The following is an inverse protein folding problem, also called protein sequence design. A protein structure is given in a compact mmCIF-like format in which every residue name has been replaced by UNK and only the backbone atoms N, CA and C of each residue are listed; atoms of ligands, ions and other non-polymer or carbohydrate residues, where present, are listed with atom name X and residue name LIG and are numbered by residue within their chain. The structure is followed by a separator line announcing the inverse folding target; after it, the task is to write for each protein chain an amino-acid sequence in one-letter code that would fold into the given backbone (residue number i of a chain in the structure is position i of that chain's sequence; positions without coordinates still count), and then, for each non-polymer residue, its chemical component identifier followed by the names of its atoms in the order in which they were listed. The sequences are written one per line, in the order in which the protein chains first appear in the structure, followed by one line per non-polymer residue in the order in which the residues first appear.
data_IF_460454275463
#
_entry.id   IF_460454275463
#
_cell.length_a   1.000
_cell.length_b   1.000
_cell.length_c   1.000
_cell.angle_alpha   90.00
_cell.angle_beta   90.00
_cell.angle_gamma   90.00
#
_symmetry.space_group_name_H-M   'P 1'
#
loop_
_entity.id
_entity.type
_entity.pdbx_description
1 polymer ?
#
# COMPACT_ATOMS: atom_id res chain seq x y z
N UNK A 1 -13.78 23.97 -11.79
CA UNK A 1 -13.52 22.43 -11.25
C UNK A 1 -12.83 21.61 -12.32
N UNK A 2 -11.65 21.13 -12.41
CA UNK A 2 -11.18 20.14 -13.18
C UNK A 2 -11.52 18.94 -12.43
N UNK A 3 -11.58 17.34 -13.54
CA UNK A 3 -11.76 16.48 -13.12
C UNK A 3 -10.85 15.26 -11.83
N UNK A 4 -9.48 16.43 -11.53
CA UNK A 4 -9.30 16.40 -10.43
C UNK A 4 -9.40 16.96 -9.39
N UNK A 5 -9.90 17.86 -8.93
CA UNK A 5 -10.75 18.88 -8.19
C UNK A 5 -11.90 18.08 -7.73
N UNK A 6 -12.90 17.53 -8.75
CA UNK A 6 -14.25 17.06 -8.53
C UNK A 6 -13.72 15.74 -7.75
N UNK A 7 -12.62 14.97 -7.76
CA UNK A 7 -12.47 13.90 -7.42
C UNK A 7 -12.05 13.89 -5.51
N UNK A 8 -11.23 14.96 -5.50
CA UNK A 8 -10.59 15.09 -4.22
C UNK A 8 -11.65 15.82 -3.25
N UNK A 9 -12.66 16.67 -4.02
CA UNK A 9 -13.98 17.41 -3.02
C UNK A 9 -14.85 15.99 -2.78
N UNK A 10 -15.06 15.11 -3.61
CA UNK A 10 -16.00 13.75 -3.11
C UNK A 10 -15.11 13.00 -2.25
N UNK A 11 -13.89 13.07 -2.19
CA UNK A 11 -13.52 12.15 -1.37
C UNK A 11 -12.79 12.81 -0.05
N UNK A 12 -12.69 14.61 -0.25
CA UNK A 12 -12.84 14.89 0.94
C UNK A 12 -14.35 14.65 1.57
N UNK A 13 -15.01 14.86 1.27
CA UNK A 13 -16.38 14.78 1.88
C UNK A 13 -16.67 13.12 2.46
N UNK A 14 -16.30 12.32 1.92
CA UNK A 14 -15.81 10.76 2.67
C UNK A 14 -15.36 10.93 3.77
N UNK A 15 -14.35 11.38 3.51
CA UNK A 15 -13.07 10.94 4.48
C UNK A 15 -13.61 11.74 5.75
N UNK A 16 -14.26 13.14 5.80
CA UNK A 16 -15.03 13.67 7.07
C UNK A 16 -15.99 13.40 7.33
N UNK A 17 -17.31 12.86 6.38
CA UNK A 17 -18.23 12.10 7.09
C UNK A 17 -17.41 10.76 7.90
N UNK A 18 -16.21 9.89 7.26
CA UNK A 18 -15.71 8.89 8.28
C UNK A 18 -15.57 8.99 10.02
N UNK A 19 -15.24 10.41 9.97
CA UNK A 19 -14.91 11.46 11.61
C UNK A 19 -16.45 11.29 12.15
N UNK A 20 -17.69 11.47 11.60
CA UNK A 20 -18.61 11.63 11.98
C UNK A 20 -19.38 10.33 12.06
N UNK A 21 -19.39 9.11 11.26
CA UNK A 21 -20.23 8.13 11.98
C UNK A 21 -19.23 6.75 11.01
N UNK A 22 -19.42 5.82 11.29
CA UNK A 22 -18.69 3.89 10.62
C UNK A 22 -19.22 4.50 9.31
N UNK A 23 -17.66 3.81 8.82
CA UNK A 23 -17.28 3.69 7.04
C UNK A 23 -18.69 3.09 6.32
N UNK A 24 -18.96 2.19 7.25
CA UNK A 24 -20.01 1.13 6.36
C UNK A 24 -21.82 2.16 6.16
N UNK A 25 -21.52 2.90 7.37
CA UNK A 25 -22.95 3.34 7.49
C UNK A 25 -23.15 4.54 6.57
N UNK A 26 -21.87 5.28 5.76
CA UNK A 26 -21.75 6.08 4.27
C UNK A 26 -22.38 6.28 3.56
N UNK A 27 -23.45 6.44 3.25
CA UNK A 27 -23.66 6.03 1.54
C UNK A 27 -23.69 6.71 0.55
N UNK A 28 -23.18 6.66 -0.28
CA UNK A 28 -23.20 7.43 -1.61
C UNK A 28 -23.93 8.63 -2.14
N UNK A 29 -25.27 9.00 -1.20
CA UNK A 29 -26.11 9.87 -1.06
C UNK A 29 -25.25 10.56 -0.08
N UNK A 30 -25.07 10.56 1.14
CA UNK A 30 -24.61 11.27 2.00
C UNK A 30 -22.95 11.87 1.46
N UNK A 31 -22.29 11.65 0.92
CA UNK A 31 -21.10 12.19 0.34
C UNK A 31 -21.78 13.00 -1.07
N UNK A 32 -22.76 12.72 -1.46
CA UNK A 32 -23.02 13.50 -2.67
C UNK A 32 -23.87 15.23 -2.09
N UNK A 33 -24.84 14.75 -1.07
CA UNK A 33 -24.87 15.89 -0.32
C UNK A 33 -24.08 16.77 0.79
N UNK A 34 -23.06 16.36 0.97
CA UNK A 34 -21.81 17.22 1.88
C UNK A 34 -21.15 17.83 0.54
N UNK A 35 -20.92 17.22 -0.40
CA UNK A 35 -19.99 18.42 -1.84
C UNK A 35 -21.18 19.13 -2.33
N UNK A 36 -22.31 19.04 -1.82
CA UNK A 36 -23.55 20.24 -2.42
C UNK A 36 -23.64 20.06 -3.75
N UNK A 37 -23.48 18.52 -4.78
CA UNK A 37 -23.62 18.53 -5.72
C UNK A 37 -24.65 17.56 -6.20
N UNK A 38 -24.98 17.07 -7.19
CA UNK A 38 -25.78 15.65 -7.59
C UNK A 38 -24.73 14.51 -7.92
N UNK A 39 -25.34 13.23 -7.92
CA UNK A 39 -24.96 12.13 -7.82
C UNK A 39 -24.14 11.82 -9.40
N UNK A 40 -24.51 12.30 -10.43
CA UNK A 40 -23.72 12.32 -11.43
C UNK A 40 -22.40 12.36 -11.64
N UNK A 41 -21.71 13.68 -10.69
CA UNK A 41 -20.50 13.14 -10.64
C UNK A 41 -19.81 12.19 -9.48
N UNK A 42 -20.20 12.04 -9.13
CA UNK A 42 -19.86 10.73 -8.63
C UNK A 42 -19.37 9.63 -9.61
N UNK A 43 -20.35 9.15 -10.10
CA UNK A 43 -20.62 7.56 -11.13
C UNK A 43 -19.74 8.19 -12.46
N UNK A 44 -19.44 9.23 -12.76
CA UNK A 44 -18.40 9.71 -13.39
C UNK A 44 -16.99 9.10 -13.15
N UNK A 45 -17.11 9.48 -11.83
CA UNK A 45 -15.46 9.37 -11.41
C UNK A 45 -15.57 7.98 -10.78
N UNK A 46 -15.91 7.42 -9.93
CA UNK A 46 -15.67 6.35 -9.01
C UNK A 46 -16.96 5.29 -9.83
N UNK A 47 -16.88 4.00 -9.53
CA UNK A 47 -17.88 2.86 -9.94
C UNK A 47 -18.44 2.82 -8.21
N UNK A 48 -17.90 3.04 -6.70
CA UNK A 48 -18.68 2.34 -5.93
C UNK A 48 -17.80 2.76 -4.95
N UNK A 49 -17.67 2.95 -3.47
CA UNK A 49 -17.32 3.48 -2.36
C UNK A 49 -16.05 2.49 -2.18
N UNK A 50 -15.69 1.89 -2.64
CA UNK A 50 -14.51 0.95 -2.62
C UNK A 50 -13.67 1.08 -3.65
N UNK A 51 -13.55 1.40 -5.03
CA UNK A 51 -13.00 2.56 -5.95
C UNK A 51 -12.75 3.53 -5.41
N UNK A 52 -13.69 4.53 -4.65
CA UNK A 52 -13.36 5.89 -4.09
C UNK A 52 -12.34 5.80 -2.82
N UNK A 53 -12.33 4.66 -2.07
CA UNK A 53 -11.27 4.50 -1.06
C UNK A 53 -9.60 4.27 -1.71
N UNK A 54 -9.58 3.33 -2.45
CA UNK A 54 -9.02 2.84 -2.90
C UNK A 54 -7.86 4.19 -3.91
N UNK A 55 -8.47 4.82 -4.38
CA UNK A 55 -8.47 6.03 -5.50
C UNK A 55 -7.94 7.02 -4.20
N UNK A 56 -8.22 7.25 -3.07
CA UNK A 56 -8.09 8.38 -2.16
C UNK A 56 -6.32 8.04 -1.49
N UNK A 57 -6.20 6.68 -1.03
CA UNK A 57 -5.10 6.35 -0.88
C UNK A 57 -3.78 6.11 -1.73
N UNK A 58 -4.28 5.78 -3.03
CA UNK A 58 -3.23 5.81 -4.10
C UNK A 58 -2.90 7.11 -4.16
N UNK A 59 -3.64 8.68 -4.06
CA UNK A 59 -3.47 9.66 -4.37
C UNK A 59 -2.08 10.09 -3.54
N UNK A 60 -3.13 10.03 -1.90
CA UNK A 60 -2.34 10.12 -0.65
C UNK A 60 -1.06 9.65 -0.30
N UNK A 61 -0.80 8.68 -0.77
CA UNK A 61 0.77 7.68 -0.83
C UNK A 61 1.43 8.40 -1.93
N UNK A 62 1.03 8.10 -3.42
CA UNK A 62 1.67 8.72 -4.25
C UNK A 62 2.38 10.35 -4.23
N UNK A 63 1.34 11.24 -3.89
CA UNK A 63 1.77 12.64 -3.50
C UNK A 63 3.11 12.49 -2.56
N UNK A 64 2.55 11.36 -1.17
CA UNK A 64 4.10 11.58 -0.08
C UNK A 64 4.85 11.27 -0.89
N UNK A 65 4.64 9.74 -1.29
CA UNK A 65 6.43 9.26 -2.29
C UNK A 65 6.88 10.22 -3.36
N UNK A 66 5.89 10.95 -4.24
CA UNK A 66 6.76 11.91 -5.03
C UNK A 66 7.46 13.41 -4.47
N UNK A 67 7.24 13.57 -3.34
CA UNK A 67 7.46 14.67 -2.42
C UNK A 67 8.77 14.22 -1.68
N UNK A 68 9.35 12.87 -1.35
CA UNK A 68 10.30 12.71 -0.17
C UNK A 68 10.77 12.27 -1.27
N UNK A 69 10.73 11.02 -2.32
CA UNK A 69 11.83 10.77 -3.41
C UNK A 69 12.39 11.03 -4.84
N UNK A 70 13.27 11.05 -5.00
CA UNK A 70 13.57 11.22 -6.24
C UNK A 70 12.72 10.08 -7.56
N UNK A 71 12.17 10.74 -9.00
CA UNK A 71 11.56 9.72 -9.95
C UNK A 71 11.99 8.40 -9.98
N UNK A 72 13.90 8.47 -10.21
CA UNK A 72 14.42 6.92 -10.47
C UNK A 72 14.21 5.75 -9.53
N UNK A 73 13.46 6.20 -8.64
CA UNK A 73 13.29 5.28 -7.43
C UNK A 73 11.91 4.92 -7.44
N UNK A 74 10.75 5.89 -7.77
CA UNK A 74 9.33 5.68 -7.74
C UNK A 74 9.01 4.59 -8.47
N UNK A 75 8.39 3.68 -7.95
CA UNK A 75 7.67 2.27 -8.73
C UNK A 75 5.95 2.57 -8.84
N UNK A 76 5.97 2.75 -10.34
CA UNK A 76 4.70 2.32 -10.81
C UNK A 76 3.82 1.13 -11.33
N UNK A 77 2.60 0.78 -11.09
CA UNK A 77 1.76 0.04 -11.93
C UNK A 77 1.85 0.73 -13.59
N UNK A 78 1.34 -0.75 -14.59
CA UNK A 78 1.46 -0.62 -15.90
C UNK A 78 0.60 0.37 -16.20
N UNK A 79 0.65 1.33 -17.15
CA UNK A 79 -0.12 2.37 -17.55
C UNK A 79 -1.54 1.81 -18.05
N UNK A 80 -2.69 2.08 -17.38
CA UNK A 80 -4.04 1.59 -17.79
C UNK A 80 -4.72 2.65 -17.75
N UNK A 81 -6.00 2.48 -18.12
CA UNK A 81 -7.76 3.47 -18.30
C UNK A 81 -7.41 4.07 -16.89
N UNK A 82 -7.35 3.60 -15.81
CA UNK A 82 -7.44 3.22 -14.60
C UNK A 82 -6.72 4.76 -14.04
N UNK A 83 -7.02 5.57 -13.40
CA UNK A 83 -6.55 7.05 -12.56
C UNK A 83 -5.46 6.84 -11.63
N UNK A 84 -5.65 5.39 -10.87
CA UNK A 84 -4.81 5.20 -9.96
C UNK A 84 -3.00 5.00 -9.95
N UNK A 85 -2.67 4.10 -12.06
CA UNK A 85 -1.67 4.09 -12.05
C UNK A 85 -0.80 5.30 -12.27
N UNK A 86 -1.14 6.39 -12.66
CA UNK A 86 -0.38 7.45 -12.57
C UNK A 86 0.49 8.03 -11.21
N UNK A 87 0.06 6.88 -10.01
CA UNK A 87 0.35 7.55 -8.65
C UNK A 87 1.73 6.72 -8.26
N UNK A 88 3.03 6.62 -8.04
CA UNK A 88 3.28 5.80 -7.83
C UNK A 88 3.08 5.03 -6.48
N UNK A 89 3.46 3.67 -6.21
CA UNK A 89 2.51 2.88 -5.32
C UNK A 89 3.72 2.23 -4.01
N UNK A 90 5.00 2.25 -4.54
CA UNK A 90 6.62 1.82 -4.01
C UNK A 90 7.76 2.63 -4.28
N UNK A 91 8.74 2.57 -3.51
CA UNK A 91 10.14 2.65 -4.06
C UNK A 91 11.11 1.22 -4.24
N UNK A 92 12.31 1.27 -4.78
CA UNK A 92 13.13 0.44 -5.47
C UNK A 92 14.40 1.15 -4.56
N UNK A 93 14.91 1.21 -3.74
CA UNK A 93 16.11 1.62 -3.32
C UNK A 93 17.11 1.14 -2.84
N UNK A 94 18.07 0.78 -3.40
CA UNK A 94 19.25 0.15 -3.13
C UNK A 94 20.25 0.28 -1.68
N UNK A 95 20.44 -0.24 -1.18
CA UNK A 95 21.36 -0.12 -0.01
C UNK A 95 22.63 -0.29 0.05
N UNK A 96 22.65 -1.42 -1.30
CA UNK A 96 24.05 -2.20 -1.80
C UNK A 96 24.02 -2.94 -2.97
N UNK A 97 24.76 -3.84 -3.51
CA UNK A 97 24.87 -4.50 -4.44
C UNK A 97 22.98 -5.79 -4.85
N UNK A 98 22.92 -6.05 -3.19
CA UNK A 98 21.84 -7.20 -2.90
C UNK A 98 21.18 -6.80 -1.63
N UNK A 99 21.08 -5.69 -1.77
CA UNK A 99 20.50 -4.81 -0.74
C UNK A 99 19.38 -3.42 -1.05
N UNK A 100 18.65 -4.01 -0.45
CA UNK A 100 17.50 -2.90 -0.24
C UNK A 100 16.91 -2.22 0.66
N UNK A 101 16.55 -0.82 1.12
CA UNK A 101 16.22 0.02 1.72
C UNK A 101 14.88 0.17 2.11
N UNK A 102 14.30 -0.94 2.59
CA UNK A 102 12.44 -0.36 2.72
C UNK A 102 12.26 0.41 3.42
N UNK A 103 12.92 1.01 4.87
CA UNK A 103 12.47 1.56 6.21
C UNK A 103 11.93 3.19 5.68
N UNK A 104 12.45 3.92 4.99
CA UNK A 104 12.13 4.99 4.72
C UNK A 104 10.34 4.85 3.79
N UNK A 105 10.32 3.88 3.04
CA UNK A 105 8.92 3.62 2.01
C UNK A 105 7.81 3.02 3.46
N UNK A 106 8.30 2.26 4.73
CA UNK A 106 7.45 2.38 5.26
C UNK A 106 7.29 3.36 6.31
N UNK A 107 8.00 4.63 6.74
CA UNK A 107 7.59 5.45 7.04
C UNK A 107 7.05 6.46 6.60
N UNK A 108 6.88 6.50 5.30
CA UNK A 108 5.77 7.15 4.38
C UNK A 108 4.35 6.60 4.23
N UNK A 109 4.59 5.28 4.12
CA UNK A 109 3.00 4.56 4.30
C UNK A 109 2.60 4.39 5.93
N UNK A 110 3.12 4.68 7.09
CA UNK A 110 2.76 4.72 7.80
C UNK A 110 2.35 6.11 8.39
N UNK A 111 3.04 7.24 7.48
CA UNK A 111 2.63 8.57 8.03
C UNK A 111 1.35 8.72 7.10
N UNK A 112 1.33 8.49 6.08
CA UNK A 112 -0.07 8.41 5.43
C UNK A 112 -1.44 7.90 6.07
N UNK A 113 -1.33 6.70 6.39
CA UNK A 113 -2.25 6.10 7.78
C UNK A 113 -2.71 6.91 8.84
N UNK A 114 -1.28 7.00 9.32
CA UNK A 114 -1.54 8.20 10.72
C UNK A 114 -2.71 9.60 10.15
N UNK A 115 -2.08 10.29 9.13
CA UNK A 115 -2.85 11.55 8.78
C UNK A 115 -4.58 11.36 8.44
N UNK A 116 -4.54 10.48 8.31
CA UNK A 116 -5.96 9.83 8.39
C UNK A 116 -6.83 8.83 9.10
N UNK A 117 -6.29 8.63 10.42
CA UNK A 117 -6.05 7.22 10.88
C UNK A 117 -7.44 6.57 11.06
N UNK A 118 -8.74 7.51 11.49
CA UNK A 118 -9.97 6.78 11.63
C UNK A 118 -10.15 6.43 10.22
N UNK A 119 -10.19 6.78 8.71
CA UNK A 119 -10.65 6.70 7.88
C UNK A 119 -9.94 5.28 7.26
N UNK A 120 -8.67 5.49 7.51
CA UNK A 120 -7.66 4.09 7.06
C UNK A 120 -7.91 2.77 7.69
N UNK A 121 -7.92 3.21 9.23
CA UNK A 121 -8.50 2.12 10.15
C UNK A 121 -9.76 1.00 9.82
N UNK A 122 -10.74 1.96 9.81
CA UNK A 122 -12.23 1.84 8.88
C UNK A 122 -12.05 1.62 8.02
N UNK A 123 -10.94 1.57 6.77
CA UNK A 123 -11.14 0.96 5.63
C UNK A 123 -10.47 -0.36 5.46
N UNK A 124 -8.84 -0.74 6.53
CA UNK A 124 -8.49 -1.65 6.14
C UNK A 124 -9.40 -2.85 7.12
N UNK A 125 -9.99 -2.73 7.99
CA UNK A 125 -10.82 -3.75 8.72
C UNK A 125 -11.70 -4.26 7.51
N UNK A 126 -12.32 -3.76 6.81
CA UNK A 126 -13.10 -4.58 5.95
C UNK A 126 -13.12 -5.17 5.08
N UNK A 127 -13.77 -6.55 4.64
CA UNK A 127 -13.12 -7.78 4.27
C UNK A 127 -14.13 -7.96 3.29
N UNK A 128 -14.74 -6.82 2.51
CA UNK A 128 -15.31 -7.42 1.18
C UNK A 128 -13.93 -7.80 -0.27
N UNK A 129 -14.51 -8.05 -1.16
CA UNK A 129 -14.14 -8.31 -2.71
C UNK A 129 -13.04 -7.41 -2.99
N UNK A 130 -13.60 -6.29 -2.54
CA UNK A 130 -12.91 -5.23 -3.49
C UNK A 130 -12.36 -3.85 -2.31
N UNK A 131 -12.59 -4.60 -0.97
CA UNK A 131 -11.77 -3.78 0.24
C UNK A 131 -10.14 -3.63 -0.06
N UNK A 132 -9.79 -2.61 0.42
CA UNK A 132 -8.68 -1.83 0.53
C UNK A 132 -7.62 -2.98 0.83
N UNK A 133 -7.27 -3.70 1.54
CA UNK A 133 -6.61 -4.70 2.86
C UNK A 133 -6.47 -5.47 1.34
N UNK A 134 -7.13 -6.10 0.29
CA UNK A 134 -7.07 -7.25 -1.00
C UNK A 134 -6.37 -6.36 -1.68
N UNK A 135 -6.95 -5.38 -1.94
CA UNK A 135 -6.31 -4.43 -3.14
C UNK A 135 -4.66 -4.02 -3.02
N UNK A 136 -4.58 -3.92 -1.53
CA UNK A 136 -2.98 -3.78 -1.19
C UNK A 136 -2.22 -4.85 -1.35
N UNK A 137 -3.06 -5.97 -0.96
CA UNK A 137 -2.39 -7.51 -1.20
C UNK A 137 -2.09 -7.25 -2.67
N UNK A 138 -2.86 -7.47 -3.69
CA UNK A 138 -2.68 -7.59 -5.20
C UNK A 138 -1.59 -6.81 -5.51
N UNK A 139 -1.43 -5.44 -5.03
CA UNK A 139 -0.47 -4.25 -5.35
C UNK A 139 0.64 -5.08 -4.73
N UNK A 140 1.02 -5.09 -3.98
CA UNK A 140 2.17 -5.39 -2.99
C UNK A 140 3.06 -6.97 -3.47
N UNK A 141 2.47 -7.69 -3.41
CA UNK A 141 2.96 -9.28 -4.09
C UNK A 141 3.75 -8.66 -5.11
N UNK A 142 3.30 -8.82 -6.58
CA UNK A 142 4.67 -8.44 -7.45
C UNK A 142 5.47 -7.66 -6.79
N UNK A 143 5.51 -6.48 -6.08
CA UNK A 143 6.94 -5.91 -5.88
C UNK A 143 7.94 -6.28 -4.82
N UNK A 144 7.08 -7.05 -3.91
CA UNK A 144 8.02 -8.30 -2.70
C UNK A 144 8.89 -8.51 -3.83
N UNK A 145 7.84 -9.74 -4.39
CA UNK A 145 8.54 -10.66 -5.74
C UNK A 145 9.52 -10.38 -6.11
N UNK A 146 9.61 -9.14 -7.09
CA UNK A 146 10.83 -8.00 -7.66
C UNK A 146 11.81 -7.91 -6.53
N UNK A 147 11.24 -7.42 -5.81
CA UNK A 147 12.71 -6.93 -4.34
C UNK A 147 13.53 -8.36 -4.19
N UNK A 148 12.66 -9.58 -4.38
CA UNK A 148 13.57 -10.83 -3.44
C UNK A 148 14.01 -11.18 -4.90
N UNK A 149 13.76 -10.90 -6.34
CA UNK A 149 14.89 -11.24 -7.57
C UNK A 149 15.88 -10.11 -7.42
N UNK A 150 15.87 -9.24 -7.34
CA UNK A 150 16.77 -7.95 -6.77
C UNK A 150 18.09 -8.49 -5.76
N UNK A 151 17.14 -8.87 -4.70
CA UNK A 151 18.30 -8.93 -3.49
C UNK A 151 19.03 -10.63 -3.96
N UNK A 152 18.20 -11.90 -4.82
CA UNK A 152 18.81 -13.00 -5.30
C UNK A 152 20.08 -12.53 -6.30
N UNK A 153 19.74 -11.48 -7.15
CA UNK A 153 20.80 -11.06 -7.78
C UNK A 153 21.37 -12.45 -8.98
N UNK A 154 20.91 -13.03 -9.48
CA UNK A 154 20.92 -14.36 -9.81
C UNK A 154 21.60 -15.17 -9.84
N UNK A 155 21.56 -15.47 -8.03
CA UNK A 155 21.59 -16.72 -7.49
C UNK A 155 20.33 -17.45 -7.61
N UNK A 156 20.45 -18.72 -7.12
CA UNK A 156 19.43 -19.68 -7.15
C UNK A 156 18.66 -20.24 -5.95
N UNK A 157 17.22 -19.75 -6.34
CA UNK A 157 16.35 -19.96 -5.39
C UNK A 157 15.26 -21.04 -5.66
N UNK A 158 14.62 -21.80 -5.37
CA UNK A 158 13.74 -22.55 -6.18
C UNK A 158 12.37 -21.64 -6.19
N UNK A 159 11.54 -22.26 -7.20
CA UNK A 159 10.43 -20.99 -7.60
C UNK A 159 9.33 -20.99 -6.25
N UNK A 160 8.93 -22.07 -5.96
CA UNK A 160 8.18 -22.06 -4.93
C UNK A 160 8.50 -21.72 -3.40
N UNK A 161 9.76 -21.35 -3.36
CA UNK A 161 10.40 -20.57 -2.35
C UNK A 161 10.50 -19.05 -2.27
N UNK A 162 10.65 -18.38 -3.31
CA UNK A 162 10.00 -17.19 -3.90
C UNK A 162 8.98 -17.03 -4.17
N UNK A 163 7.85 -17.85 -4.71
CA UNK A 163 6.71 -17.72 -4.00
C UNK A 163 5.80 -17.44 -2.51
N UNK A 164 6.36 -18.79 -1.84
CA UNK A 164 6.21 -18.53 -0.17
C UNK A 164 6.82 -16.91 0.22
N UNK A 165 7.60 -17.06 -0.13
CA UNK A 165 8.25 -15.75 0.59
C UNK A 165 7.44 -14.56 0.46
N UNK A 166 7.46 -13.95 -1.16
CA UNK A 166 6.78 -12.87 -1.23
C UNK A 166 5.21 -13.11 -0.93
N UNK A 167 4.57 -14.06 -0.52
CA UNK A 167 3.51 -14.09 0.17
C UNK A 167 3.46 -14.31 1.25
N UNK A 168 4.89 -14.85 2.34
CA UNK A 168 4.62 -14.51 3.52
C UNK A 168 4.80 -12.71 3.90
N UNK A 169 6.17 -12.26 3.01
CA UNK A 169 5.99 -10.82 3.55
C UNK A 169 5.51 -9.73 3.22
N UNK A 170 4.38 -9.84 2.07
CA UNK A 170 3.03 -9.09 1.92
C UNK A 170 1.99 -9.27 3.04
N UNK A 171 2.14 -10.46 3.63
CA UNK A 171 1.13 -10.72 4.65
C UNK A 171 1.55 -10.07 5.46
N UNK A 172 3.03 -10.49 6.43
CA UNK A 172 3.68 -10.11 7.21
C UNK A 172 3.80 -8.48 7.33
N UNK A 173 3.77 -7.61 6.43
CA UNK A 173 3.94 -6.17 6.21
C UNK A 173 2.28 -5.69 6.18
N UNK A 174 1.69 -6.09 5.54
CA UNK A 174 0.26 -5.55 5.68
C UNK A 174 -0.67 -5.67 6.99
N UNK A 175 -0.52 -7.04 7.58
CA UNK A 175 -1.25 -7.52 8.94
C UNK A 175 -0.67 -6.50 9.84
N UNK A 176 0.81 -6.42 9.50
CA UNK A 176 1.16 -6.01 10.63
C UNK A 176 0.87 -4.31 10.64
N UNK A 177 0.41 -3.30 9.43
CA UNK A 177 -0.05 -2.26 9.34
C UNK A 177 -1.55 -2.40 9.99
N UNK A 178 -2.31 -3.12 9.49
CA UNK A 178 -3.90 -3.27 9.92
C UNK A 178 -3.69 -3.44 11.18
N UNK A 179 -2.60 -4.26 11.97
CA UNK A 179 -2.74 -4.08 13.34
C UNK A 179 -2.54 -3.01 14.01
N UNK A 180 -1.84 -2.27 14.15
CA UNK A 180 -1.11 -1.16 14.25
C UNK A 180 -1.98 -0.39 14.10
N UNK A 181 -2.92 -0.16 13.05
CA UNK A 181 -4.38 1.12 13.26
C UNK A 181 -5.04 0.60 13.84
N UNK A 182 -5.43 -0.41 14.13
CA UNK A 182 -6.64 -1.17 15.24
C UNK A 182 -6.31 -0.70 16.35
N UNK A 183 -5.01 -0.73 16.82
CA UNK A 183 -4.65 -0.41 18.56
C UNK A 183 -4.81 1.09 18.62
N UNK A 184 -5.24 1.33 19.98
CA UNK A 184 -5.39 2.81 20.51
C UNK A 184 -4.13 3.88 20.31
N UNK A 185 -4.44 4.72 20.32
CA UNK A 185 -3.66 5.64 19.63
C UNK A 185 -2.24 5.86 20.48
N UNK A 186 -1.66 5.02 19.62
CA UNK A 186 -0.24 5.13 20.23
C UNK A 186 1.08 6.22 19.54
N UNK A 187 1.78 6.83 20.50
CA UNK A 187 2.24 7.98 19.42
C UNK A 187 2.80 8.31 17.47
N UNK A 188 3.30 6.81 17.33
CA UNK A 188 3.41 6.37 15.91
C UNK A 188 2.83 5.19 15.29
N UNK A 189 2.72 4.94 14.50
CA UNK A 189 2.30 3.59 13.98
C UNK A 189 3.52 2.54 13.78
N UNK A 190 4.82 3.45 13.23
CA UNK A 190 6.08 2.33 13.33
C UNK A 190 7.08 3.51 14.68
N UNK A 191 7.77 2.95 14.58
CA UNK A 191 8.64 3.82 15.45
C UNK A 191 9.96 3.33 15.30
N UNK A 192 10.14 2.17 14.27
CA UNK A 192 11.55 1.31 13.89
C UNK A 192 10.90 0.36 12.73
N UNK A 193 11.62 0.36 11.25
CA UNK A 193 11.34 -0.24 10.55
C UNK A 193 12.23 -1.43 9.92
N UNK A 194 13.38 -1.16 10.85
CA UNK A 194 14.64 -1.75 10.90
C UNK A 194 14.69 -3.30 10.52
N UNK A 195 13.99 -3.93 11.80
CA UNK A 195 14.06 -5.14 12.18
C UNK A 195 13.24 -6.09 10.88
N UNK A 196 12.28 -5.56 9.92
CA UNK A 196 11.64 -5.95 9.58
C UNK A 196 12.59 -6.30 7.50
N UNK A 197 13.71 -5.14 7.25
CA UNK A 197 14.08 -5.40 6.64
C UNK A 197 15.53 -6.26 6.72
N UNK A 198 15.94 -6.23 7.74
CA UNK A 198 16.94 -7.37 8.44
C UNK A 198 16.54 -8.66 8.25
N UNK A 199 15.21 -8.86 8.85
CA UNK A 199 14.58 -10.72 8.52
C UNK A 199 14.42 -10.63 7.24
N UNK A 200 13.95 -10.05 6.50
CA UNK A 200 14.08 -10.28 4.78
C UNK A 200 15.57 -10.62 4.43
N UNK A 201 16.64 -9.92 4.15
CA UNK A 201 17.90 -10.29 3.74
C UNK A 201 18.24 -11.85 4.46
N UNK A 202 18.10 -11.78 6.09
CA UNK A 202 18.93 -12.96 6.50
C UNK A 202 18.03 -13.82 6.60
N UNK A 203 16.91 -14.55 6.65
CA UNK A 203 16.08 -15.44 5.80
C UNK A 203 16.05 -15.81 4.29
N UNK A 204 16.30 -14.47 3.38
CA UNK A 204 16.91 -15.43 1.90
C UNK A 204 18.54 -15.57 2.31
N UNK A 205 19.24 -15.14 3.04
CA UNK A 205 20.85 -15.67 2.50
C UNK A 205 20.56 -17.08 3.19
N UNK A 206 19.51 -17.02 4.40
CA UNK A 206 19.84 -18.86 4.65
C UNK A 206 19.21 -19.68 3.73
N UNK A 207 18.10 -19.31 3.26
CA UNK A 207 17.27 -20.22 2.51
C UNK A 207 18.37 -20.34 0.96
N UNK A 208 19.02 -19.37 0.95
CA UNK A 208 19.86 -19.67 -0.68
C UNK A 208 20.99 -20.55 -0.26
N UNK A 209 21.87 -20.23 1.46
CA UNK A 209 22.63 -21.38 1.33
C UNK A 209 22.48 -22.65 1.54
N UNK A 210 21.14 -23.39 1.77
CA UNK A 210 20.30 -23.76 2.22
C UNK A 210 20.30 -24.86 0.52
N UNK A 211 19.85 -24.04 -0.19
CA UNK A 211 19.29 -24.63 -1.49
C UNK A 211 20.85 -24.87 -2.31
N UNK A 212 21.61 -23.88 -1.82
CA UNK A 212 23.16 -24.21 -2.73
C UNK A 212 24.04 -25.90 -1.67
N UNK A 213 23.79 -25.86 -0.71
CA UNK A 213 23.75 -27.34 0.12
C UNK A 213 23.40 -28.47 -0.22
N UNK A 214 22.13 -28.20 -0.76
CA UNK A 214 21.11 -29.29 -1.46
C UNK A 214 21.29 -29.91 -2.82
N UNK A 215 22.14 -28.75 -3.65
CA UNK A 215 22.39 -28.81 -4.91
C UNK A 215 23.87 -30.21 -4.93
N UNK A 216 24.53 -30.03 -3.84
CA UNK A 216 26.04 -30.25 -3.82
C UNK A 216 25.96 -32.16 -3.50
N UNK A 217 24.85 -32.36 -2.75
CA UNK A 217 24.42 -33.47 -2.32
C UNK A 217 23.89 -34.74 -3.10
#
# INVERSE_FOLDING_TARGET
MGPLDTKLLIADAFVELCDEMPLKKVSISDIVERTGKNRKPFYYHFVDKEALIIWRFRYDLGLALQRKFPESILVYEEPSKDSVTQFPFYITQKSGVRSLDHSKFFDVFASVLEKRRTFYTQALLETGPHALRNYLYDLYLPALRNDIDIILANRYLPEENIEFLSEFYTCAFLYYFIRKCDQPVVKHLISNAGPFANLIHSSLEMEIKEAQLRRNL
#
